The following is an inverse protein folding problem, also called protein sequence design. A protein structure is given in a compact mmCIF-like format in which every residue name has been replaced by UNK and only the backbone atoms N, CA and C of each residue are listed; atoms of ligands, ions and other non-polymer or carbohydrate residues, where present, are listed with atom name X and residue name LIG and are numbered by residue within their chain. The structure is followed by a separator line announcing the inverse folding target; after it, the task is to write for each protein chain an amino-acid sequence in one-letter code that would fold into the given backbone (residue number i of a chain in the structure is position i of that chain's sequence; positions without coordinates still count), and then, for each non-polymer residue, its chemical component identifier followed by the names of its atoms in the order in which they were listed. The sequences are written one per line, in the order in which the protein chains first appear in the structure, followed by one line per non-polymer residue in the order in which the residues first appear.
data_IF_704417195249
#
_entry.id   IF_704417195249
#
_cell.length_a   1.000
_cell.length_b   1.000
_cell.length_c   1.000
_cell.angle_alpha   90.00
_cell.angle_beta   90.00
_cell.angle_gamma   90.00
#
_symmetry.space_group_name_H-M   'P 1'
#
loop_
_entity.id
_entity.type
_entity.pdbx_description
1 polymer ?
#
# COMPACT_ATOMS: atom_id res chain seq x y z
N UNK A 1 -15.94 -15.03 14.40
CA UNK A 1 -14.76 -14.97 13.43
C UNK A 1 -14.88 -13.37 12.47
N UNK A 2 -13.63 -13.25 12.85
CA UNK A 2 -13.09 -12.03 12.02
C UNK A 2 -13.80 -11.63 10.46
N UNK A 3 -13.32 -10.55 10.13
CA UNK A 3 -13.72 -10.27 8.97
C UNK A 3 -12.45 -10.69 7.84
N UNK A 4 -12.74 -11.18 6.93
CA UNK A 4 -11.91 -11.24 5.88
C UNK A 4 -11.22 -10.34 5.23
N UNK A 5 -9.41 -10.16 5.41
CA UNK A 5 -8.72 -9.16 4.73
C UNK A 5 -9.00 -9.10 3.52
N UNK A 6 -9.15 -7.85 2.81
CA UNK A 6 -9.12 -7.33 1.69
C UNK A 6 -7.78 -6.90 1.24
N UNK A 7 -6.92 -7.24 0.53
CA UNK A 7 -5.54 -7.12 -0.37
C UNK A 7 -6.06 -5.94 -1.41
N UNK A 8 -6.04 -4.58 -1.61
CA UNK A 8 -6.27 -4.34 -3.28
C UNK A 8 -4.40 -4.47 -3.47
N UNK A 9 -4.38 -4.21 -4.91
CA UNK A 9 -3.01 -4.54 -5.94
C UNK A 9 -3.28 -3.84 -6.51
N UNK A 10 -2.63 -2.65 -6.81
CA UNK A 10 -2.47 -1.82 -8.32
C UNK A 10 -0.82 -1.81 -8.74
N UNK A 11 -1.00 -0.71 -9.91
CA UNK A 11 0.05 -0.17 -10.36
C UNK A 11 0.42 1.22 -9.60
N UNK A 12 1.51 1.35 -9.23
CA UNK A 12 1.89 3.23 -8.36
C UNK A 12 2.21 3.81 -9.54
N UNK A 13 1.06 4.86 -9.41
CA UNK A 13 1.65 6.35 -10.31
C UNK A 13 2.54 7.24 -9.97
N UNK A 14 2.95 7.75 -10.67
CA UNK A 14 3.96 8.98 -10.60
C UNK A 14 4.10 9.65 -9.01
N UNK A 15 4.74 9.91 -8.26
CA UNK A 15 4.85 10.59 -7.10
C UNK A 15 3.79 9.74 -6.38
N UNK A 16 3.08 8.93 -6.60
CA UNK A 16 2.57 8.23 -5.36
C UNK A 16 0.70 8.93 -5.04
N UNK A 17 0.17 9.77 -6.08
CA UNK A 17 -0.83 10.75 -6.06
C UNK A 17 -1.85 9.59 -5.63
N UNK A 18 -1.68 8.53 -6.27
CA UNK A 18 -2.89 7.67 -7.00
C UNK A 18 -3.46 6.92 -5.64
N UNK A 19 -2.40 6.79 -4.59
CA UNK A 19 -2.39 6.60 -2.98
C UNK A 19 -3.83 6.78 -2.52
N UNK A 20 -3.30 8.34 -2.76
CA UNK A 20 -4.28 9.20 -1.34
C UNK A 20 -5.69 8.80 -2.29
N UNK A 21 -5.70 9.17 -3.33
CA UNK A 21 -7.12 9.15 -3.73
C UNK A 21 -7.74 7.52 -3.90
N UNK A 22 -7.34 6.63 -4.19
CA UNK A 22 -7.64 5.05 -3.97
C UNK A 22 -8.10 5.38 -2.42
N UNK A 23 -7.30 5.31 -1.48
CA UNK A 23 -7.46 5.46 -0.16
C UNK A 23 -9.10 6.69 0.10
N UNK A 24 -9.35 7.29 -0.33
CA UNK A 24 -10.03 7.98 -0.28
C UNK A 24 -11.54 7.36 -0.88
N UNK A 25 -11.23 6.93 -2.01
CA UNK A 25 -12.36 6.19 -3.02
C UNK A 25 -13.28 4.77 -1.97
N UNK A 26 -11.93 4.20 -1.46
CA UNK A 26 -12.41 3.29 -0.65
C UNK A 26 -12.98 3.61 0.35
N UNK A 27 -12.80 4.41 1.00
CA UNK A 27 -12.91 4.78 2.83
C UNK A 27 -14.45 5.72 1.95
N UNK A 28 -14.37 6.76 0.68
CA UNK A 28 -16.26 6.98 0.66
C UNK A 28 -17.16 5.67 0.30
N UNK A 29 -16.72 4.61 -0.54
CA UNK A 29 -17.74 4.17 -0.72
C UNK A 29 -17.96 2.85 0.41
N UNK A 30 -17.23 2.49 1.36
CA UNK A 30 -17.11 1.60 2.20
C UNK A 30 -16.96 1.88 3.75
N UNK A 31 -16.65 2.80 3.65
CA UNK A 31 -16.10 3.74 5.66
C UNK A 31 -15.06 3.15 5.68
N UNK A 32 -14.40 2.29 5.21
CA UNK A 32 -13.10 1.46 5.38
C UNK A 32 -11.76 2.34 4.86
N UNK A 33 -10.90 2.29 5.73
CA UNK A 33 -9.53 3.18 5.63
C UNK A 33 -8.84 1.96 5.50
N UNK A 34 -8.23 2.12 4.05
CA UNK A 34 -6.92 1.46 3.61
C UNK A 34 -5.52 1.82 3.86
N UNK A 35 -5.09 0.73 3.92
CA UNK A 35 -3.96 0.87 4.73
C UNK A 35 -2.93 0.90 3.89
N UNK A 36 -1.94 1.57 3.32
CA UNK A 36 -0.96 1.59 2.22
C UNK A 36 0.33 1.27 2.72
N UNK A 37 1.20 0.33 2.22
CA UNK A 37 2.09 -0.09 2.83
C UNK A 37 3.43 0.37 1.96
N UNK A 38 3.63 1.61 2.41
CA UNK A 38 5.04 2.41 1.89
C UNK A 38 6.27 2.12 2.31
N UNK A 39 7.56 2.65 1.38
CA UNK A 39 9.10 2.06 1.60
C UNK A 39 9.55 2.85 3.06
N UNK A 40 9.85 2.55 3.57
CA UNK A 40 10.22 3.51 5.13
C UNK A 40 10.66 4.72 4.74
N UNK A 41 11.55 5.15 3.78
CA UNK A 41 11.91 6.14 3.42
C UNK A 41 11.21 7.38 3.07
N UNK A 42 9.98 6.80 2.80
CA UNK A 42 9.13 7.66 2.63
C UNK A 42 8.39 8.99 3.35
N UNK A 43 8.79 7.85 4.84
CA UNK A 43 8.34 8.65 6.21
C UNK A 43 9.31 9.31 6.74
N UNK A 44 10.56 9.44 5.98
CA UNK A 44 11.71 10.23 6.56
C UNK A 44 11.21 12.13 6.16
N UNK A 45 11.67 12.62 7.59
CA UNK A 45 11.30 13.89 7.45
C UNK A 45 11.97 14.82 5.92
N UNK A 46 11.03 15.42 5.65
CA UNK A 46 11.01 16.12 4.23
C UNK A 46 11.21 15.26 3.25
N UNK A 47 10.94 14.02 3.53
CA UNK A 47 10.21 13.47 1.89
C UNK A 47 9.15 13.27 1.10
N UNK A 48 7.97 13.78 1.93
CA UNK A 48 6.76 14.10 1.99
C UNK A 48 6.47 15.72 2.36
N UNK A 49 7.84 16.33 1.29
CA UNK A 49 7.34 18.32 1.68
C UNK A 49 6.51 18.69 0.64
N UNK A 50 5.27 19.29 1.38
CA UNK A 50 4.09 19.95 0.51
C UNK A 50 2.82 19.37 0.92
N UNK A 51 2.98 18.28 2.00
CA UNK A 51 1.36 18.26 2.94
C UNK A 51 1.25 18.36 3.90
N UNK A 52 1.89 19.25 4.80
CA UNK A 52 2.13 19.10 5.96
C UNK A 52 0.52 19.37 6.69
N UNK A 53 0.00 18.47 7.32
CA UNK A 53 -1.09 18.29 8.35
C UNK A 53 -1.04 19.08 9.45
N UNK A 54 -2.48 19.67 9.89
CA UNK A 54 -1.98 19.97 11.38
C UNK A 54 -1.42 18.84 12.37
N UNK A 55 -0.41 19.49 12.88
CA UNK A 55 -0.04 18.48 13.99
C UNK A 55 1.82 18.09 13.85
N UNK A 56 2.18 19.19 12.42
CA UNK A 56 3.49 18.21 11.77
C UNK A 56 3.93 16.53 11.56
N UNK A 57 2.15 16.10 11.07
CA UNK A 57 2.17 14.70 10.21
C UNK A 57 2.12 14.77 9.09
N UNK A 58 2.83 13.94 8.29
CA UNK A 58 2.68 14.03 6.83
C UNK A 58 1.59 13.39 6.61
N UNK A 59 1.29 13.67 5.44
CA UNK A 59 -0.09 13.19 4.95
C UNK A 59 -0.64 11.58 4.78
N UNK A 60 0.79 10.76 4.40
CA UNK A 60 0.91 9.31 5.01
C UNK A 60 0.51 9.37 6.31
N UNK A 61 1.08 9.50 7.06
CA UNK A 61 0.36 9.21 8.78
C UNK A 61 -1.01 9.21 8.76
N UNK A 62 -1.73 10.39 8.14
CA UNK A 62 -3.20 10.78 8.74
C UNK A 62 -3.81 10.42 7.73
N UNK A 63 -3.41 9.45 6.58
CA UNK A 63 -4.32 8.57 5.40
C UNK A 63 -3.90 6.96 6.29
N UNK A 64 -2.90 6.78 7.31
CA UNK A 64 -2.56 5.83 7.73
C UNK A 64 -2.05 4.85 7.26
N UNK A 65 -1.12 5.41 6.50
CA UNK A 65 0.43 4.49 5.64
C UNK A 65 0.90 3.88 6.80
N UNK A 66 1.57 2.73 6.40
CA UNK A 66 2.53 2.17 7.26
C UNK A 66 3.97 1.34 6.34
N UNK A 67 4.71 1.57 7.06
CA UNK A 67 6.54 0.85 6.72
C UNK A 67 5.64 -0.60 6.58
N UNK A 68 6.21 -0.42 4.86
CA UNK A 68 6.24 -1.97 4.21
C UNK A 68 7.30 -3.03 4.46
N UNK A 69 6.96 -3.98 5.86
CA UNK A 69 7.60 -4.94 6.28
C UNK A 69 6.93 -5.94 6.59
N UNK A 70 7.70 -7.11 6.61
CA UNK A 70 6.90 -8.29 6.66
C UNK A 70 5.90 -8.41 7.97
N UNK A 71 6.19 -7.70 8.80
CA UNK A 71 5.48 -8.12 10.49
C UNK A 71 4.37 -7.22 9.79
N UNK A 72 4.00 -5.62 9.60
CA UNK A 72 3.26 -5.02 9.44
C UNK A 72 1.82 -5.26 8.22
N UNK A 73 2.86 -6.13 7.15
CA UNK A 73 1.63 -7.10 6.31
C UNK A 73 1.11 -7.82 6.54
N UNK A 74 1.93 -8.76 7.41
CA UNK A 74 1.13 -9.69 8.26
C UNK A 74 0.19 -9.24 9.51
N UNK A 75 0.62 -8.41 9.99
CA UNK A 75 -0.53 -7.64 11.22
C UNK A 75 -1.97 -7.31 10.62
N UNK A 76 -1.53 -6.77 9.45
CA UNK A 76 -2.86 -6.08 8.69
C UNK A 76 -3.58 -7.33 8.55
N UNK A 77 -3.29 -8.29 7.98
CA UNK A 77 -4.21 -9.60 7.30
C UNK A 77 -4.81 -10.20 8.70
N UNK A 78 -4.07 -10.15 9.22
CA UNK A 78 -4.38 -11.14 11.10
C UNK A 78 -5.54 -10.24 11.33
N UNK A 79 -5.73 -9.02 11.57
CA UNK A 79 -6.59 -8.43 11.67
C UNK A 79 -7.54 -8.00 10.95
N UNK A 80 -7.97 -8.37 9.66
CA UNK A 80 -8.73 -8.64 9.15
C UNK A 80 -9.17 -6.92 8.08
N UNK A 81 -7.66 -6.18 8.48
CA UNK A 81 -7.46 -5.17 7.59
C UNK A 81 -7.55 -5.31 5.86
N UNK A 82 -7.97 -3.92 5.89
CA UNK A 82 -7.84 -3.45 4.11
C UNK A 82 -6.63 -3.10 3.67
N UNK A 83 -5.48 -3.76 2.95
CA UNK A 83 -3.90 -3.30 2.58
C UNK A 83 -4.23 -3.07 1.59
N UNK A 84 -3.38 -2.15 1.21
CA UNK A 84 -2.96 -1.43 -0.09
C UNK A 84 -1.44 -1.65 -0.75
N UNK A 85 -1.28 -2.46 -1.17
CA UNK A 85 -0.04 -3.34 -1.68
C UNK A 85 0.47 -2.76 -3.23
N UNK A 86 1.73 -2.00 -3.96
CA UNK A 86 1.86 -1.92 -5.34
C UNK A 86 3.42 -2.88 -5.31
N UNK A 87 3.24 -3.85 -5.90
CA UNK A 87 4.07 -4.92 -5.98
C UNK A 87 5.24 -4.72 -6.79
N UNK A 88 5.60 -3.76 -7.73
CA UNK A 88 6.91 -3.30 -8.40
C UNK A 88 7.28 -2.23 -7.25
N UNK A 89 7.07 -1.84 -6.50
CA UNK A 89 7.36 -0.94 -5.43
C UNK A 89 7.54 0.29 -5.95
N UNK A 90 8.87 0.99 -5.29
CA UNK A 90 9.58 2.38 -5.24
C UNK A 90 10.04 2.30 -7.10
N UNK A 91 10.02 1.33 -7.68
CA UNK A 91 10.11 1.39 -9.53
C UNK A 91 9.43 1.67 -10.08
N UNK A 92 8.25 1.69 -9.65
CA UNK A 92 6.68 1.67 -10.14
C UNK A 92 6.69 3.50 -10.12
N UNK A 93 6.65 4.08 -8.91
CA UNK A 93 6.75 5.32 -8.79
C UNK A 93 7.52 6.03 -9.15
N UNK A 94 8.91 5.73 -9.36
CA UNK A 94 10.08 6.87 -9.52
C UNK A 94 10.15 6.98 -11.41
N UNK A 95 9.94 5.42 -12.25
CA UNK A 95 10.03 5.51 -13.72
C UNK A 95 8.95 5.69 -14.36
N UNK A 96 9.02 6.77 -15.18
CA UNK A 96 8.05 7.46 -15.82
C UNK A 96 7.33 6.34 -17.00
N UNK A 97 8.45 4.96 -17.51
CA UNK A 97 8.27 3.73 -18.42
C UNK A 97 7.83 2.81 -17.69
N UNK A 98 7.88 2.68 -15.91
CA UNK A 98 7.18 1.69 -15.55
C UNK A 98 5.76 2.22 -15.27
N UNK A 99 5.19 3.92 -14.65
CA UNK A 99 4.16 4.18 -14.98
C UNK A 99 3.26 4.01 -15.81
N UNK A 100 3.41 3.29 -16.60
CA UNK A 100 2.31 3.14 -17.93
C UNK A 100 1.59 1.86 -17.90
N UNK A 101 0.47 2.22 -16.66
CA UNK A 101 -0.99 1.10 -16.63
C UNK A 101 -0.38 -0.30 -16.51
N UNK A 102 0.36 -0.83 -16.16
CA UNK A 102 0.83 -1.75 -15.91
C UNK A 102 1.26 -2.58 -14.53
N UNK A 103 0.36 -3.24 -13.98
CA UNK A 103 1.20 -4.00 -12.38
C UNK A 103 2.48 -4.55 -12.57
N UNK A 104 3.62 -4.25 -12.57
CA UNK A 104 4.55 -5.29 -12.48
C UNK A 104 5.08 -6.49 -11.00
N UNK A 105 4.84 -6.89 -11.48
CA UNK A 105 4.52 -8.52 -10.52
C UNK A 105 6.60 -8.97 -10.12
N UNK A 106 6.98 -9.24 -9.01
CA UNK A 106 7.69 -9.39 -8.91
C UNK A 106 8.63 -10.70 -9.01
N UNK A 107 9.81 -10.99 -9.41
CA UNK A 107 9.99 -12.55 -9.71
C UNK A 107 9.55 -13.59 -9.18
N UNK A 108 9.33 -14.71 -8.97
CA UNK A 108 8.60 -15.55 -8.34
C UNK A 108 9.93 -15.91 -7.73
N UNK A 109 10.89 -16.28 -8.33
CA UNK A 109 12.47 -16.65 -8.26
C UNK A 109 13.34 -15.97 -6.74
N UNK A 110 12.84 -14.54 -6.60
CA UNK A 110 13.18 -13.40 -5.93
C UNK A 110 12.77 -13.27 -4.63
N UNK A 111 11.23 -13.87 -4.25
CA UNK A 111 10.87 -13.46 -3.07
C UNK A 111 8.95 -12.90 -3.80
N UNK A 112 9.52 -12.34 -5.43
CA UNK A 112 7.69 -11.68 -5.36
C UNK A 112 6.28 -12.36 -5.31
N UNK A 113 6.82 -13.86 -4.65
CA UNK A 113 5.16 -14.58 -4.57
C UNK A 113 5.30 -14.49 -2.56
N UNK A 114 5.87 -13.91 -2.12
CA UNK A 114 6.04 -14.02 -0.41
C UNK A 114 4.82 -13.60 0.11
N UNK A 115 4.39 -11.90 -0.43
CA UNK A 115 3.06 -11.62 -0.29
C UNK A 115 1.68 -12.43 -0.45
N UNK A 116 2.13 -12.75 -1.50
CA UNK A 116 0.56 -13.71 -2.12
C UNK A 116 0.67 -14.67 -1.51
N UNK A 117 1.39 -15.21 -1.19
CA UNK A 117 1.35 -16.62 -0.01
C UNK A 117 1.25 -15.94 1.46
N UNK A 118 1.41 -15.55 1.99
CA UNK A 118 1.02 -14.84 3.09
C UNK A 118 -0.25 -14.15 2.53
N UNK A 119 -1.47 -13.61 2.21
CA UNK A 119 -2.49 -13.26 1.36
C UNK A 119 -3.03 -14.21 1.77
N UNK A 120 -2.82 -15.57 0.95
CA UNK A 120 -3.27 -17.02 1.03
C UNK A 120 -3.85 -17.60 2.37
N UNK A 121 -2.78 -17.15 2.84
CA UNK A 121 -2.86 -18.03 4.58
C UNK A 121 -3.76 -17.18 5.27
N UNK A 122 -4.24 -15.90 5.17
CA UNK A 122 -5.62 -15.44 5.66
C UNK A 122 -6.65 -15.78 5.24
N UNK A 123 -6.41 -16.13 3.72
CA UNK A 123 -7.55 -16.69 3.47
C UNK A 123 -8.04 -15.04 2.57
N UNK A 124 -6.99 -14.15 2.45
CA UNK A 124 -7.96 -12.86 1.87
C UNK A 124 -8.37 -12.34 0.38
N UNK A 125 -9.14 -11.67 -0.26
CA UNK A 125 -9.74 -11.53 -1.15
C UNK A 125 -8.83 -10.61 -1.71
N UNK A 126 -8.36 -10.64 -3.22
CA UNK A 126 -7.56 -9.91 -3.45
C UNK A 126 -7.94 -9.03 -4.67
N UNK A 127 -8.28 -7.86 -5.09
CA UNK A 127 -8.80 -6.48 -5.39
C UNK A 127 -7.86 -6.41 -6.61
#
# INVERSE_FOLDING_TARGET
GGQKPVLLVGNHQLWGLDTALLVQGVYEGTGTLARGLAHPFVFQEGMVSGISLDGGRNALEVFGAVSVTPKNYYTLLSEGKVALLYPGGIAEAWDEKAATYRVVWPDPGVGGSDFVRAAAKFNATLV
#
